data_IF_925921244360
#
_entry.id   IF_925921244360
#
_cell.length_a   1.000
_cell.length_b   1.000
_cell.length_c   1.000
_cell.angle_alpha   90.00
_cell.angle_beta   90.00
_cell.angle_gamma   90.00
#
_symmetry.space_group_name_H-M   'P 1'
#
loop_
_entity.id
_entity.type
_entity.pdbx_description
1 polymer ?
#
# COMPACT_ATOMS: atom_id res chain seq x y z
N UNK A 1 7.42 -12.63 50.22
CA UNK A 1 6.06 -13.94 49.41
C UNK A 1 7.15 -14.55 48.00
N UNK A 2 7.50 -15.62 47.98
CA UNK A 2 8.53 -16.01 46.71
C UNK A 2 7.45 -15.94 45.86
N UNK A 3 7.60 -15.22 44.34
CA UNK A 3 7.56 -15.28 43.15
C UNK A 3 7.61 -17.01 42.93
N UNK A 4 6.05 -17.16 42.89
CA UNK A 4 6.35 -18.87 42.15
C UNK A 4 6.40 -18.66 40.74
N UNK A 5 7.91 -19.14 40.51
CA UNK A 5 8.47 -19.38 39.12
C UNK A 5 7.37 -20.08 37.73
N UNK A 6 6.23 -19.30 37.28
CA UNK A 6 5.91 -20.34 36.53
C UNK A 6 6.27 -21.50 35.41
N UNK A 7 6.13 -22.57 35.21
CA UNK A 7 6.86 -23.68 35.35
C UNK A 7 6.97 -23.03 33.65
N UNK A 8 7.81 -22.59 32.82
CA UNK A 8 7.67 -22.42 30.80
C UNK A 8 7.82 -24.09 30.74
N UNK A 9 6.97 -23.89 30.21
CA UNK A 9 6.85 -25.43 29.04
C UNK A 9 8.33 -25.91 28.26
N UNK A 10 8.74 -26.98 28.91
CA UNK A 10 9.73 -27.60 28.53
C UNK A 10 9.69 -28.51 27.00
N UNK A 11 10.81 -28.38 25.69
CA UNK A 11 10.36 -29.33 24.68
C UNK A 11 11.68 -30.21 24.70
N UNK A 12 11.22 -30.63 24.15
CA UNK A 12 12.16 -31.66 23.58
C UNK A 12 13.11 -31.28 22.52
N UNK A 13 12.46 -30.23 21.51
CA UNK A 13 13.44 -29.51 20.17
C UNK A 13 13.99 -28.94 21.01
N UNK A 14 14.18 -28.15 22.17
CA UNK A 14 14.36 -26.65 22.41
C UNK A 14 16.13 -27.28 22.74
N UNK A 15 16.94 -27.03 21.93
CA UNK A 15 18.42 -26.60 22.63
C UNK A 15 18.54 -26.71 23.64
N UNK A 16 19.86 -27.39 24.50
CA UNK A 16 20.02 -26.91 26.32
C UNK A 16 20.52 -25.86 26.64
N UNK A 17 20.00 -25.33 27.40
CA UNK A 17 20.10 -23.84 28.03
C UNK A 17 19.57 -22.62 27.08
N UNK A 18 18.56 -23.09 25.95
CA UNK A 18 17.53 -22.04 25.92
C UNK A 18 16.13 -22.22 26.57
N UNK A 19 15.61 -21.19 26.30
CA UNK A 19 14.09 -21.66 26.69
C UNK A 19 13.21 -21.46 25.91
N UNK A 20 11.85 -21.24 26.26
CA UNK A 20 10.54 -20.97 25.30
C UNK A 20 10.57 -19.75 24.81
N UNK A 21 10.24 -19.21 23.53
CA UNK A 21 10.02 -18.00 22.89
C UNK A 21 8.13 -17.75 23.60
N UNK A 22 8.04 -16.75 24.16
CA UNK A 22 6.29 -17.15 24.61
C UNK A 22 5.79 -18.08 24.46
N UNK A 23 4.80 -19.15 23.86
CA UNK A 23 4.28 -20.86 24.14
C UNK A 23 5.19 -21.63 22.99
N UNK A 24 5.88 -21.15 22.90
CA UNK A 24 7.07 -22.19 21.90
C UNK A 24 7.28 -22.56 20.70
N UNK A 25 5.57 -22.82 20.59
CA UNK A 25 5.10 -23.74 19.31
C UNK A 25 4.19 -23.05 18.56
N UNK A 26 4.31 -22.80 17.90
CA UNK A 26 3.27 -22.04 16.41
C UNK A 26 3.62 -22.90 15.47
N UNK A 27 2.34 -22.67 13.97
CA UNK A 27 2.02 -23.08 13.28
C UNK A 27 3.02 -21.92 12.16
N UNK A 28 2.82 -20.59 12.23
CA UNK A 28 3.66 -19.48 11.64
C UNK A 28 4.16 -18.49 12.56
N UNK A 29 5.23 -18.49 11.80
CA UNK A 29 5.96 -17.05 13.14
C UNK A 29 5.72 -15.65 11.84
N UNK A 30 5.15 -14.80 12.48
CA UNK A 30 5.33 -13.90 11.22
C UNK A 30 6.39 -12.49 12.05
N UNK A 31 7.39 -11.85 11.31
CA UNK A 31 8.56 -11.10 11.75
C UNK A 31 8.21 -9.79 10.67
N UNK A 32 8.08 -8.80 11.94
CA UNK A 32 7.50 -7.53 11.59
C UNK A 32 5.54 -7.07 11.69
N UNK A 33 5.43 -6.24 11.88
CA UNK A 33 3.75 -5.61 12.15
C UNK A 33 3.12 -4.70 10.99
N UNK A 34 4.20 -4.59 9.54
CA UNK A 34 4.13 -3.80 9.15
C UNK A 34 2.30 -4.62 7.79
N UNK A 35 1.46 -3.66 7.05
CA UNK A 35 0.58 -4.11 7.04
C UNK A 35 0.42 -4.97 6.42
N UNK A 36 0.95 -5.81 5.53
CA UNK A 36 1.33 -7.05 4.60
C UNK A 36 1.33 -8.45 5.46
N UNK A 37 2.45 -7.97 6.55
CA UNK A 37 2.33 -9.10 7.73
C UNK A 37 1.79 -8.98 8.79
N UNK A 38 0.35 -7.85 8.94
CA UNK A 38 -0.41 -7.96 9.70
C UNK A 38 -2.06 -8.98 9.21
N UNK A 39 -1.76 -8.28 7.78
CA UNK A 39 -3.05 -9.15 6.82
C UNK A 39 -2.79 -10.30 6.87
N UNK A 40 -1.72 -11.17 6.74
CA UNK A 40 -0.89 -12.57 6.48
C UNK A 40 -1.45 -12.69 8.17
N UNK A 41 -1.17 -12.09 8.96
CA UNK A 41 -1.07 -12.91 10.56
C UNK A 41 -2.52 -13.12 11.23
N UNK A 42 -3.52 -12.21 10.59
CA UNK A 42 -5.23 -12.23 10.60
C UNK A 42 -5.53 -13.19 9.87
N UNK A 43 -5.48 -13.59 8.63
CA UNK A 43 -5.97 -14.17 7.82
C UNK A 43 -5.70 -15.83 7.99
N UNK A 44 -4.23 -16.05 8.54
CA UNK A 44 -3.95 -17.46 8.97
C UNK A 44 -4.59 -17.64 10.62
N UNK A 45 -5.04 -16.70 11.35
CA UNK A 45 -5.69 -16.93 12.53
C UNK A 45 -7.33 -17.27 13.01
N UNK A 46 -7.32 -16.30 11.23
CA UNK A 46 -9.27 -16.92 11.07
C UNK A 46 -8.99 -18.15 11.13
N UNK A 47 -8.09 -18.76 9.97
CA UNK A 47 -8.44 -20.20 9.87
C UNK A 47 -7.53 -20.85 11.12
N UNK A 48 -7.56 -20.48 12.15
CA UNK A 48 -7.34 -21.52 13.40
C UNK A 48 -5.77 -21.79 13.43
N UNK A 49 -5.03 -20.78 12.37
CA UNK A 49 -3.54 -21.14 12.35
C UNK A 49 -2.84 -20.18 13.81
N UNK A 50 -2.57 -21.35 14.80
CA UNK A 50 -1.81 -20.55 16.17
C UNK A 50 -0.39 -20.15 15.52
N UNK A 51 -0.37 -18.21 15.59
CA UNK A 51 0.57 -17.27 15.05
C UNK A 51 1.14 -16.86 16.45
N UNK A 52 3.00 -16.38 16.25
CA UNK A 52 3.52 -15.81 16.77
C UNK A 52 4.31 -14.45 15.67
N UNK A 53 3.41 -13.24 16.53
CA UNK A 53 4.11 -12.25 15.75
C UNK A 53 4.45 -11.08 16.55
N UNK A 54 6.06 -10.99 15.69
CA UNK A 54 7.30 -10.33 16.76
C UNK A 54 7.81 -9.33 15.58
N UNK A 55 7.90 -7.83 16.06
CA UNK A 55 8.21 -6.68 15.90
C UNK A 55 9.40 -6.15 16.66
N UNK A 56 10.89 -5.94 15.80
CA UNK A 56 11.64 -5.39 17.06
C UNK A 56 11.28 -3.66 17.73
N UNK A 57 10.12 -2.68 16.54
CA UNK A 57 9.74 -2.03 17.14
C UNK A 57 8.85 -2.28 18.07
N UNK A 58 8.73 -1.24 19.32
CA UNK A 58 7.44 -0.75 20.05
C UNK A 58 6.47 -0.60 19.42
N UNK A 59 6.42 -0.11 18.09
CA UNK A 59 4.52 0.52 17.74
C UNK A 59 4.57 -0.64 16.45
N UNK A 60 3.21 -0.26 15.77
CA UNK A 60 2.44 -1.13 15.00
C UNK A 60 2.88 -0.37 13.61
N UNK A 61 3.64 -1.42 12.05
CA UNK A 61 3.34 -0.74 11.02
C UNK A 61 4.46 -0.70 10.44
N UNK A 62 5.68 -0.96 11.14
CA UNK A 62 6.80 -1.00 10.56
C UNK A 62 7.74 0.34 10.05
N UNK A 63 8.40 0.24 8.72
CA UNK A 63 8.54 1.45 7.89
C UNK A 63 7.25 2.03 7.27
N UNK A 64 5.72 1.58 7.47
CA UNK A 64 4.86 2.21 7.01
C UNK A 64 3.95 2.43 8.44
N UNK A 65 5.10 2.87 9.39
CA UNK A 65 3.78 3.36 10.23
C UNK A 65 3.35 4.65 10.41
N UNK A 66 2.06 5.33 11.40
CA UNK A 66 1.87 6.50 11.64
C UNK A 66 2.80 7.36 12.76
N UNK A 67 3.28 8.56 12.25
CA UNK A 67 4.30 8.87 13.42
C UNK A 67 3.37 10.01 14.15
N UNK A 68 3.20 10.43 15.28
CA UNK A 68 3.04 11.60 15.81
C UNK A 68 4.58 12.79 15.35
N UNK A 69 3.87 14.43 15.74
CA UNK A 69 5.08 15.56 15.25
C UNK A 69 6.35 14.81 16.04
N UNK A 70 6.10 14.72 17.10
CA UNK A 70 7.70 14.50 17.86
C UNK A 70 8.63 13.65 17.47
N UNK A 71 7.98 12.21 17.17
CA UNK A 71 8.52 11.22 16.89
C UNK A 71 8.89 10.89 15.22
N UNK A 72 8.16 11.75 14.75
CA UNK A 72 8.84 12.23 13.42
C UNK A 72 9.90 13.04 13.27
N UNK A 73 10.11 14.15 14.26
CA UNK A 73 10.80 15.01 14.30
C UNK A 73 12.39 14.25 14.58
N UNK A 74 11.82 13.40 15.65
CA UNK A 74 13.29 12.54 16.51
C UNK A 74 13.56 11.39 15.67
N UNK A 75 12.66 10.62 14.50
CA UNK A 75 13.30 9.40 13.71
C UNK A 75 14.22 10.62 12.51
N UNK A 76 13.83 11.44 12.23
CA UNK A 76 14.79 12.03 10.89
C UNK A 76 15.87 13.66 11.53
N UNK A 77 16.06 13.02 12.89
CA UNK A 77 16.84 14.22 13.66
C UNK A 77 17.20 15.43 12.96
N UNK A 78 15.52 16.08 13.08
CA UNK A 78 15.22 17.09 12.84
C UNK A 78 14.95 18.23 14.31
N UNK A 79 15.44 18.31 14.88
CA UNK A 79 15.68 19.18 16.31
C UNK A 79 13.46 18.90 16.81
N UNK A 80 13.95 19.92 17.67
CA UNK A 80 11.93 20.27 17.90
C UNK A 80 11.29 20.48 17.38
N UNK A 81 9.94 19.95 17.55
CA UNK A 81 9.24 20.62 16.41
C UNK A 81 8.90 21.77 16.77
N UNK A 82 8.52 23.27 16.15
CA UNK A 82 8.29 24.22 16.06
C UNK A 82 6.64 24.50 17.14
N UNK A 83 6.44 25.14 18.06
CA UNK A 83 5.49 25.59 18.56
C UNK A 83 4.49 26.19 17.78
N UNK A 84 4.39 26.59 16.55
CA UNK A 84 3.52 26.91 15.83
C UNK A 84 2.99 25.98 14.74
N UNK A 85 3.09 24.90 14.94
CA UNK A 85 2.94 23.80 14.40
C UNK A 85 1.65 23.37 14.86
N UNK A 86 1.47 23.23 15.96
CA UNK A 86 0.08 22.51 16.96
C UNK A 86 0.27 22.12 17.94
N UNK A 87 0.01 20.78 18.42
CA UNK A 87 -0.12 19.97 19.04
C UNK A 87 -0.03 18.60 19.26
N UNK A 88 1.04 17.92 19.64
CA UNK A 88 1.73 16.26 18.87
C UNK A 88 0.29 15.52 18.85
N UNK A 89 -0.59 15.65 20.19
CA UNK A 89 -1.35 14.54 19.50
C UNK A 89 -2.43 14.52 17.97
N UNK A 90 -2.18 16.03 17.72
CA UNK A 90 -2.98 16.16 16.25
C UNK A 90 -2.45 15.28 14.74
N UNK A 91 -0.95 15.13 15.46
CA UNK A 91 -0.80 14.07 14.63
C UNK A 91 -0.83 12.80 14.17
N UNK A 92 -0.81 12.32 12.67
CA UNK A 92 -0.88 11.07 12.50
C UNK A 92 -0.41 10.88 11.15
N UNK A 93 1.17 10.84 10.89
CA UNK A 93 1.84 11.48 9.91
C UNK A 93 2.43 9.89 9.49
N UNK A 94 1.77 9.17 8.28
CA UNK A 94 2.61 8.25 7.55
C UNK A 94 3.31 8.11 6.64
N UNK A 95 4.20 7.54 7.22
CA UNK A 95 5.58 7.44 6.35
C UNK A 95 5.40 7.20 4.99
N UNK A 96 4.69 6.35 4.66
CA UNK A 96 4.52 5.46 3.33
C UNK A 96 2.86 5.73 2.54
N UNK A 97 2.19 7.03 2.40
CA UNK A 97 1.00 6.85 2.50
C UNK A 97 0.93 6.79 1.23
N UNK A 98 -0.78 5.74 1.20
CA UNK A 98 -1.05 5.36 0.07
C UNK A 98 -2.22 5.20 -0.22
N UNK A 99 -2.80 5.64 -0.76
CA UNK A 99 -4.75 6.00 -0.78
C UNK A 99 -5.23 4.05 -1.48
N UNK A 100 -6.30 4.31 -0.72
CA UNK A 100 -7.24 2.80 -0.95
C UNK A 100 -8.15 2.92 -2.02
N UNK A 101 -8.32 2.30 -2.92
CA UNK A 101 -9.10 2.58 -4.42
C UNK A 101 -10.79 1.94 -3.37
N UNK A 102 -11.57 2.70 -4.08
CA UNK A 102 -13.10 2.96 -3.24
C UNK A 102 -13.67 1.40 -3.49
N UNK A 103 -13.28 0.28 -4.49
CA UNK A 103 -13.83 -0.59 -4.44
C UNK A 103 -12.63 -1.61 -5.25
N UNK A 104 -11.75 -1.26 -4.38
CA UNK A 104 -10.32 -1.99 -5.19
C UNK A 104 -10.15 -3.39 -4.02
N UNK A 105 -8.74 -4.40 -4.05
CA UNK A 105 -9.00 -5.69 -3.21
C UNK A 105 -8.75 -5.19 -1.98
N UNK A 106 -8.47 -3.89 -1.49
CA UNK A 106 -7.73 -3.92 -0.42
C UNK A 106 -9.10 -3.74 0.20
N UNK A 107 -10.44 -2.80 -0.38
CA UNK A 107 -11.18 -2.77 0.19
C UNK A 107 -12.08 -4.19 0.58
N UNK A 108 -12.66 -4.98 -0.47
CA UNK A 108 -12.99 -6.11 -0.13
C UNK A 108 -11.92 -6.59 0.87
N UNK A 109 -10.98 -6.56 0.99
CA UNK A 109 -10.40 -7.84 2.10
C UNK A 109 -10.52 -6.95 3.30
N UNK A 110 -10.43 -5.75 3.94
CA UNK A 110 -11.12 -4.98 5.00
C UNK A 110 -12.76 -5.51 5.17
N UNK A 111 -13.52 -5.60 4.40
CA UNK A 111 -15.14 -5.80 4.05
C UNK A 111 -15.04 -7.17 4.97
N UNK A 112 -14.38 -8.14 3.96
CA UNK A 112 -14.23 -9.62 3.98
C UNK A 112 -13.84 -10.34 5.85
N UNK A 113 -13.02 -9.00 6.42
CA UNK A 113 -12.18 -9.36 7.58
C UNK A 113 -12.90 -8.79 8.24
N UNK A 114 -13.92 -8.05 8.02
CA UNK A 114 -15.07 -6.95 8.91
C UNK A 114 -13.74 -6.26 9.84
N UNK A 115 -12.10 -5.42 9.45
CA UNK A 115 -11.78 -4.57 9.98
C UNK A 115 -12.12 -3.19 9.83
N UNK A 116 -13.01 -3.31 8.78
CA UNK A 116 -13.63 -1.80 8.59
C UNK A 116 -14.46 -1.55 10.07
N UNK A 117 -14.78 -2.28 10.45
CA UNK A 117 -15.51 -1.94 12.37
C UNK A 117 -14.67 -1.37 13.22
N UNK A 118 -13.26 -1.11 12.55
CA UNK A 118 -12.23 -0.20 13.89
C UNK A 118 -12.24 0.58 13.16
N UNK A 119 -12.27 1.28 11.45
CA UNK A 119 -11.88 2.40 11.20
C UNK A 119 -12.93 2.93 10.97
N UNK A 120 -12.31 4.05 10.41
CA UNK A 120 -13.34 5.22 9.71
C UNK A 120 -12.78 5.94 8.43
N UNK A 121 -13.49 5.92 7.31
CA UNK A 121 -12.49 6.26 5.96
C UNK A 121 -13.36 7.77 5.39
N UNK A 122 -12.65 8.37 4.63
CA UNK A 122 -13.27 9.47 4.16
C UNK A 122 -12.23 9.37 2.42
N UNK A 123 -13.69 9.66 1.94
CA UNK A 123 -13.38 9.72 0.62
C UNK A 123 -11.78 11.22 -0.02
N UNK A 124 -11.11 11.01 -0.71
CA UNK A 124 -10.25 12.30 -1.02
C UNK A 124 -10.63 13.21 -2.16
N UNK A 125 -11.03 14.55 -1.49
CA UNK A 125 -11.49 15.56 -2.20
C UNK A 125 -11.13 15.66 -3.87
N UNK A 126 -9.70 15.24 -4.49
CA UNK A 126 -9.66 15.01 -5.68
C UNK A 126 -8.63 14.44 -6.06
N UNK A 127 -8.43 14.25 -7.50
CA UNK A 127 -7.21 13.33 -8.13
C UNK A 127 -7.08 13.97 -9.28
N UNK A 128 -5.44 14.33 -9.81
CA UNK A 128 -5.29 15.50 -10.49
C UNK A 128 -3.53 14.91 -11.47
N UNK A 129 -3.78 15.13 -12.31
CA UNK A 129 -2.61 14.58 -13.37
C UNK A 129 -1.96 16.42 -13.67
N UNK A 130 -0.56 15.95 -13.58
CA UNK A 130 0.22 17.14 -14.17
C UNK A 130 0.33 16.92 -15.57
N UNK A 131 -0.11 18.23 -16.52
CA UNK A 131 0.13 18.50 -17.99
C UNK A 131 0.61 19.38 -18.46
N UNK A 132 1.42 19.87 -18.98
CA UNK A 132 2.30 21.05 -19.62
C UNK A 132 2.55 21.90 -18.60
N UNK A 133 3.23 21.84 -17.27
CA UNK A 133 3.12 22.99 -16.44
C UNK A 133 1.96 23.17 -15.48
N UNK A 134 1.04 22.37 -15.71
CA UNK A 134 -0.29 22.69 -14.97
C UNK A 134 -1.11 21.24 -14.11
N UNK A 135 -1.63 21.67 -12.92
CA UNK A 135 -2.12 20.42 -12.11
C UNK A 135 -3.72 20.83 -12.84
N UNK A 136 -4.42 19.48 -13.50
CA UNK A 136 -5.60 19.43 -13.77
C UNK A 136 -6.00 18.34 -13.11
N UNK A 137 -7.69 18.90 -12.99
CA UNK A 137 -8.22 17.90 -11.85
C UNK A 137 -8.58 16.81 -13.00
N UNK A 138 -8.79 15.47 -12.37
CA UNK A 138 -8.79 14.19 -13.21
C UNK A 138 -10.72 14.40 -13.10
N UNK A 139 -11.99 14.40 -14.13
CA UNK A 139 -13.02 14.62 -14.16
C UNK A 139 -13.61 13.46 -13.09
N UNK A 140 -14.56 14.06 -12.13
CA UNK A 140 -14.93 13.08 -11.62
C UNK A 140 -16.50 12.59 -11.91
N UNK A 141 -17.19 13.34 -12.53
CA UNK A 141 -18.54 13.85 -13.13
C UNK A 141 -18.78 13.97 -14.79
N UNK A 142 -19.62 13.61 -15.07
CA UNK A 142 -19.87 13.96 -16.53
C UNK A 142 -19.66 15.39 -17.09
N UNK A 143 -20.46 16.13 -16.07
CA UNK A 143 -20.56 17.83 -16.63
C UNK A 143 -18.66 18.25 -15.85
N UNK A 144 -18.04 18.21 -15.18
CA UNK A 144 -16.27 18.12 -15.14
C UNK A 144 -15.61 17.94 -16.77
N UNK A 145 -16.06 16.80 -16.84
CA UNK A 145 -15.64 16.06 -18.17
C UNK A 145 -15.71 16.78 -19.32
N UNK A 146 -16.72 17.28 -19.52
CA UNK A 146 -17.08 18.46 -20.85
C UNK A 146 -16.40 19.57 -20.87
N UNK A 147 -16.25 20.25 -19.36
CA UNK A 147 -15.42 21.53 -19.17
C UNK A 147 -13.90 21.24 -19.05
N UNK A 148 -13.62 19.82 -18.58
CA UNK A 148 -12.32 19.62 -18.43
C UNK A 148 -11.09 19.97 -19.82
N UNK A 149 -9.89 21.09 -19.38
CA UNK A 149 -8.76 21.23 -20.76
C UNK A 149 -8.25 19.60 -21.22
N UNK A 150 -8.26 18.54 -20.40
CA UNK A 150 -7.50 17.30 -20.17
C UNK A 150 -7.56 17.28 -21.89
N UNK A 151 -8.38 17.29 -22.57
CA UNK A 151 -8.41 16.74 -24.41
C UNK A 151 -9.29 17.55 -25.11
N UNK A 152 -9.11 17.67 -26.36
CA UNK A 152 -9.81 17.99 -27.06
C UNK A 152 -11.55 18.04 -27.45
N UNK A 153 -12.43 18.18 -27.81
CA UNK A 153 -14.10 17.94 -28.70
C UNK A 153 -13.78 16.52 -28.78
N UNK A 154 -12.91 16.37 -29.94
CA UNK A 154 -13.18 14.98 -30.61
C UNK A 154 -12.48 13.93 -29.97
N UNK A 155 -11.61 14.12 -29.22
CA UNK A 155 -11.03 13.52 -28.43
C UNK A 155 -11.94 12.71 -26.95
N UNK A 156 -12.50 13.38 -26.36
CA UNK A 156 -13.42 13.28 -25.73
C UNK A 156 -14.53 12.46 -26.07
N UNK A 157 -14.69 12.49 -27.44
CA UNK A 157 -15.57 11.91 -27.83
C UNK A 157 -15.58 10.03 -28.02
N UNK A 158 -13.53 10.50 -28.28
CA UNK A 158 -13.21 8.72 -28.65
C UNK A 158 -12.92 8.16 -27.04
N UNK A 159 -12.76 8.96 -26.59
CA UNK A 159 -11.98 8.28 -25.16
C UNK A 159 -13.76 8.00 -24.16
N UNK A 160 -14.81 8.76 -24.17
CA UNK A 160 -16.24 8.17 -23.98
C UNK A 160 -16.62 6.69 -24.38
N UNK A 161 -16.45 6.91 -25.86
CA UNK A 161 -16.54 5.75 -26.46
C UNK A 161 -15.80 4.26 -25.99
N UNK A 162 -14.61 4.61 -25.46
CA UNK A 162 -13.75 3.62 -25.09
C UNK A 162 -14.55 3.54 -23.77
N UNK A 163 -14.43 3.99 -22.57
CA UNK A 163 -15.15 3.97 -21.32
C UNK A 163 -16.49 3.36 -21.26
N UNK A 164 -17.08 3.50 -22.32
CA UNK A 164 -18.15 2.81 -22.51
C UNK A 164 -18.33 1.37 -22.87
N UNK A 165 -17.32 1.04 -23.82
CA UNK A 165 -17.04 -0.26 -24.04
C UNK A 165 -16.25 -1.18 -22.84
N UNK A 166 -15.17 -0.11 -21.80
CA UNK A 166 -14.61 -0.28 -20.95
C UNK A 166 -15.87 -0.93 -19.41
N UNK A 167 -16.16 -0.70 -19.45
CA UNK A 167 -18.03 -0.31 -18.21
C UNK A 167 -18.44 -2.07 -18.98
N UNK A 168 -19.06 -2.13 -19.84
CA UNK A 168 -20.06 -2.68 -20.73
C UNK A 168 -19.22 -4.23 -21.02
N UNK A 169 -17.52 -4.41 -20.85
CA UNK A 169 -16.84 -5.44 -20.97
C UNK A 169 -17.20 -6.46 -19.79
N UNK A 170 -17.77 -7.66 -20.31
CA UNK A 170 -18.00 -8.70 -18.94
C UNK A 170 -16.66 -9.72 -19.78
N UNK A 171 -15.95 -10.67 -19.06
CA UNK A 171 -14.83 -11.30 -19.72
C UNK A 171 -15.96 -12.73 -19.90
N UNK A 172 -16.64 -12.88 -19.31
CA UNK A 172 -17.97 -14.42 -19.14
C UNK A 172 -18.95 -14.41 -20.00
N UNK A 173 -18.80 -13.30 -20.63
CA UNK A 173 -20.06 -12.84 -21.81
C UNK A 173 -20.06 -12.37 -23.25
N UNK A 174 -19.31 -13.63 -24.37
CA UNK A 174 -18.75 -12.96 -25.28
C UNK A 174 -19.91 -11.70 -25.90
N UNK A 175 -20.86 -11.49 -25.79
CA UNK A 175 -22.01 -10.39 -26.32
C UNK A 175 -21.41 -9.25 -26.29
N UNK A 176 -20.28 -8.50 -25.10
CA UNK A 176 -20.19 -7.66 -24.64
C UNK A 176 -18.72 -7.68 -25.05
N UNK A 177 -18.15 -8.17 -25.56
CA UNK A 177 -16.38 -8.22 -26.04
C UNK A 177 -16.46 -7.31 -27.94
N UNK A 178 -17.96 -7.27 -28.36
CA UNK A 178 -17.90 -6.74 -29.56
C UNK A 178 -17.14 -6.91 -30.12
N UNK A 179 -16.82 -7.94 -30.63
CA UNK A 179 -15.64 -8.86 -31.65
C UNK A 179 -14.20 -8.60 -31.48
N UNK A 180 -13.91 -8.27 -30.02
CA UNK A 180 -12.49 -8.25 -29.44
C UNK A 180 -12.22 -9.05 -28.18
N UNK A 181 -10.57 -9.57 -28.70
CA UNK A 181 -10.30 -10.57 -28.01
C UNK A 181 -8.96 -9.87 -26.81
N UNK A 182 -9.76 -9.76 -25.20
CA UNK A 182 -8.71 -8.47 -25.17
C UNK A 182 -7.48 -9.59 -24.32
N UNK A 183 -7.70 -10.86 -24.05
CA UNK A 183 -6.75 -11.91 -23.78
C UNK A 183 -5.47 -11.70 -24.97
N UNK A 184 -5.94 -11.92 -25.71
CA UNK A 184 -4.66 -12.01 -27.10
C UNK A 184 -4.53 -10.50 -27.85
N UNK A 185 -5.03 -9.42 -27.57
CA UNK A 185 -4.94 -8.15 -28.60
C UNK A 185 -4.16 -7.20 -27.06
N UNK A 186 -3.58 -6.28 -27.67
CA UNK A 186 -2.75 -5.65 -26.79
C UNK A 186 -3.36 -4.33 -26.49
N UNK A 187 -3.39 -3.78 -25.25
CA UNK A 187 -3.55 -2.56 -25.38
C UNK A 187 -3.10 -1.49 -26.16
N UNK A 188 -2.13 -1.50 -26.76
CA UNK A 188 -1.78 -0.55 -27.65
C UNK A 188 -2.87 -0.84 -28.53
N UNK A 189 -2.96 -1.98 -29.26
CA UNK A 189 -4.29 -2.17 -30.69
C UNK A 189 -5.41 -1.89 -29.60
N UNK A 190 -5.72 -2.06 -28.77
CA UNK A 190 -6.95 -1.72 -28.06
C UNK A 190 -7.01 -0.24 -28.18
N UNK A 191 -6.33 0.49 -27.74
CA UNK A 191 -6.21 2.49 -28.19
C UNK A 191 -6.02 2.59 -29.37
N UNK A 192 -5.49 1.79 -30.33
CA UNK A 192 -5.17 2.53 -31.62
C UNK A 192 -6.83 1.97 -32.48
N UNK A 193 -7.61 0.82 -31.92
CA UNK A 193 -8.82 0.31 -32.52
C UNK A 193 -9.89 1.73 -32.02
N UNK A 194 -9.81 2.00 -31.03
CA UNK A 194 -10.50 3.79 -30.40
C UNK A 194 -9.96 5.29 -30.58
N UNK A 195 -9.01 4.34 -31.59
CA UNK A 195 -8.19 6.15 -32.31
C UNK A 195 -7.68 7.13 -31.28
N UNK A 196 -7.13 6.50 -30.10
CA UNK A 196 -7.00 7.25 -28.89
C UNK A 196 -5.80 7.88 -29.11
N UNK A 197 -5.60 9.14 -28.97
CA UNK A 197 -4.14 9.70 -29.21
C UNK A 197 -3.41 9.78 -28.36
N UNK A 198 -1.67 9.93 -28.12
CA UNK A 198 -0.88 9.07 -27.21
C UNK A 198 -0.89 10.07 -25.84
N UNK A 199 -1.54 11.36 -26.21
CA UNK A 199 -1.79 12.16 -24.68
C UNK A 199 -3.05 11.47 -24.03
N UNK A 200 -3.91 11.07 -24.89
CA UNK A 200 -4.95 10.11 -24.10
C UNK A 200 -4.87 8.89 -23.74
N UNK A 201 -3.62 7.68 -24.15
CA UNK A 201 -3.49 7.01 -23.69
C UNK A 201 -2.43 7.33 -22.93
N UNK A 202 -1.61 7.91 -22.45
CA UNK A 202 -0.22 8.38 -21.30
C UNK A 202 -1.71 8.37 -20.02
N UNK A 203 -2.35 9.51 -20.05
CA UNK A 203 -3.60 9.95 -18.91
C UNK A 203 -4.42 8.83 -19.04
N UNK A 204 -5.29 7.61 -19.61
CA UNK A 204 -5.27 7.05 -19.16
C UNK A 204 -4.08 5.80 -18.42
N UNK A 205 -3.28 5.64 -19.03
CA UNK A 205 -1.89 5.09 -18.09
C UNK A 205 -1.81 4.85 -16.83
N UNK A 206 -1.00 6.36 -16.84
CA UNK A 206 -0.78 6.89 -15.43
C UNK A 206 -2.03 7.51 -14.62
N UNK A 207 -2.76 7.68 -14.81
CA UNK A 207 -4.00 8.75 -14.24
C UNK A 207 -4.45 7.80 -13.55
N UNK A 208 -5.06 6.71 -14.59
CA UNK A 208 -6.29 5.79 -14.28
C UNK A 208 -6.10 4.44 -13.80
N UNK A 209 -4.96 3.87 -14.59
CA UNK A 209 -4.97 2.73 -14.56
C UNK A 209 -3.67 2.58 -13.50
N UNK A 210 -2.65 3.59 -13.40
CA UNK A 210 -1.57 3.83 -12.56
C UNK A 210 -0.57 3.14 -12.61
N UNK A 211 -0.09 2.51 -14.13
CA UNK A 211 0.74 2.24 -14.53
C UNK A 211 2.18 3.07 -14.28
N UNK A 212 3.47 2.57 -13.83
CA UNK A 212 4.50 2.70 -13.80
C UNK A 212 5.45 3.51 -14.87
N UNK A 213 4.86 2.49 -15.85
CA UNK A 213 5.79 2.86 -17.47
C UNK A 213 5.20 2.26 -18.50
N UNK A 214 5.60 2.18 -19.29
CA UNK A 214 4.64 1.52 -20.95
C UNK A 214 4.70 0.22 -21.14
N UNK A 215 5.12 -0.54 -20.27
CA UNK A 215 5.61 -2.86 -20.43
C UNK A 215 3.99 -2.62 -20.81
N UNK A 216 3.06 -1.80 -20.34
CA UNK A 216 1.91 -2.92 -20.44
C UNK A 216 0.64 -2.50 -21.42
N UNK A 217 1.39 -1.78 -22.38
CA UNK A 217 0.93 -1.46 -23.79
C UNK A 217 1.03 -2.27 -24.50
N UNK A 218 2.15 -3.24 -24.26
CA UNK A 218 2.61 -4.20 -25.33
C UNK A 218 1.84 -5.57 -24.48
N UNK A 219 1.30 -5.80 -23.44
CA UNK A 219 0.85 -6.97 -22.69
C UNK A 219 -0.56 -6.96 -23.43
N UNK A 220 -1.47 -8.16 -22.82
CA UNK A 220 -2.78 -8.44 -23.40
C UNK A 220 -3.83 -7.52 -22.85
N UNK A 221 -4.61 -6.58 -23.11
CA UNK A 221 -5.42 -6.02 -22.54
C UNK A 221 -6.52 -5.97 -21.74
N UNK A 222 -6.67 -7.54 -21.28
CA UNK A 222 -7.50 -7.70 -19.96
C UNK A 222 -7.20 -7.30 -19.07
N UNK A 223 -5.91 -7.20 -18.67
CA UNK A 223 -5.50 -6.83 -17.09
C UNK A 223 -5.49 -5.06 -17.41
N UNK A 224 -5.43 -4.20 -18.08
CA UNK A 224 -5.63 -3.00 -18.19
C UNK A 224 -6.89 -2.57 -17.44
N UNK A 225 -7.56 -3.17 -18.85
CA UNK A 225 -9.56 -3.00 -18.52
C UNK A 225 -10.04 -3.31 -17.54
N UNK A 226 -9.52 -4.23 -16.90
CA UNK A 226 -10.21 -4.57 -15.60
C UNK A 226 -9.86 -3.49 -14.09
N UNK A 227 -8.29 -3.43 -14.75
CA UNK A 227 -8.01 -2.06 -13.62
C UNK A 227 -8.83 -0.93 -13.64
N UNK A 228 -8.73 -0.33 -15.00
CA UNK A 228 -9.36 0.39 -15.33
C UNK A 228 -11.15 0.63 -15.13
N UNK A 229 -11.66 -0.42 -15.10
CA UNK A 229 -12.97 -0.91 -14.68
C UNK A 229 -13.18 -0.73 -12.95
N UNK A 230 -12.43 -0.75 -11.91
CA UNK A 230 -11.61 -0.84 -10.60
C UNK A 230 -11.88 0.82 -10.41
N UNK A 231 -11.22 1.66 -10.99
CA UNK A 231 -10.95 2.73 -11.12
C UNK A 231 -12.44 3.54 -11.45
N UNK A 232 -13.34 3.17 -12.61
CA UNK A 232 -14.56 3.83 -12.93
C UNK A 232 -15.24 3.56 -11.69
N UNK A 233 -15.71 2.28 -11.52
CA UNK A 233 -16.89 2.06 -10.15
C UNK A 233 -16.04 2.86 -8.81
N UNK A 234 -15.34 2.67 -8.87
CA UNK A 234 -14.38 3.05 -7.59
C UNK A 234 -15.02 4.79 -7.21
N UNK A 235 -14.69 5.45 -8.67
CA UNK A 235 -15.12 7.00 -8.88
C UNK A 235 -16.37 7.06 -8.69
N UNK A 236 -17.15 6.47 -9.24
CA UNK A 236 -18.56 6.44 -9.11
C UNK A 236 -19.44 6.28 -7.83
N UNK A 237 -18.52 5.15 -7.16
CA UNK A 237 -18.84 5.40 -5.36
C UNK A 237 -19.34 6.35 -4.85
N UNK A 238 -17.97 7.84 -4.99
CA UNK A 238 -18.25 8.60 -3.97
C UNK A 238 -18.32 9.71 -4.85
N UNK A 239 -17.65 10.14 -6.25
CA UNK A 239 -18.13 11.26 -7.11
C UNK A 239 -17.36 12.00 -6.64
N UNK A 240 -16.21 12.53 -6.00
CA UNK A 240 -14.95 12.94 -5.60
C UNK A 240 -13.88 12.40 -6.58
N UNK A 241 -13.28 11.17 -5.93
CA UNK A 241 -12.05 11.21 -6.26
C UNK A 241 -12.32 9.11 -6.25
N UNK A 242 -11.59 8.28 -6.40
CA UNK A 242 -11.76 6.73 -6.73
C UNK A 242 -11.23 6.54 -5.11
N UNK A 243 -10.57 7.18 -4.28
CA UNK A 243 -9.97 6.83 -3.42
C UNK A 243 -10.64 7.19 -1.97
N UNK A 244 -10.03 6.29 -0.82
CA UNK A 244 -10.92 6.68 0.04
C UNK A 244 -9.36 6.28 1.47
N UNK A 245 -9.37 7.09 2.31
CA UNK A 245 -8.34 7.17 3.39
C UNK A 245 -8.87 6.85 4.81
N UNK A 246 -8.25 6.37 5.38
CA UNK A 246 -8.47 6.34 6.78
C UNK A 246 -8.62 7.34 7.57
N UNK A 247 -9.45 7.97 8.38
CA UNK A 247 -8.64 8.89 9.85
C UNK A 247 -8.18 8.53 10.28
N UNK A 248 -7.58 9.35 11.30
CA UNK A 248 -5.67 8.72 12.09
C UNK A 248 -4.94 7.79 11.48
N UNK A 249 -4.76 8.12 10.20
CA UNK A 249 -3.67 7.69 9.55
C UNK A 249 -4.12 6.26 8.96
N UNK A 250 -2.72 5.79 8.08
CA UNK A 250 -2.95 4.25 7.66
C UNK A 250 -2.35 3.06 9.26
N UNK A 251 -1.88 3.65 10.10
CA UNK A 251 -1.07 2.90 11.02
C UNK A 251 -2.43 2.08 11.81
N UNK A 252 -3.56 2.87 11.52
CA UNK A 252 -4.87 2.10 11.63
C UNK A 252 -4.99 0.52 11.22
N UNK A 253 -4.84 0.39 9.69
CA UNK A 253 -4.83 -0.79 9.19
C UNK A 253 -4.20 -1.87 9.64
N UNK A 254 -2.86 -2.43 9.70
CA UNK A 254 -2.14 -3.01 10.62
C UNK A 254 -2.47 -3.58 12.00
N UNK A 255 -2.98 -2.53 13.37
CA UNK A 255 -3.36 -2.82 14.02
C UNK A 255 -4.80 -3.15 14.25
N UNK A 256 -5.80 -2.71 13.13
CA UNK A 256 -7.18 -3.60 12.97
C UNK A 256 -7.01 -4.90 12.42
N UNK A 257 -5.92 -5.39 11.69
CA UNK A 257 -5.57 -7.05 11.25
C UNK A 257 -5.01 -7.21 12.87
N UNK A 258 -3.54 -6.93 13.39
CA UNK A 258 -3.29 -7.55 14.74
C UNK A 258 -4.15 -7.49 15.80
N UNK A 259 -5.61 -6.65 15.81
CA UNK A 259 -6.47 -7.38 16.57
C UNK A 259 -7.31 -8.32 16.63
N UNK A 260 -7.51 -8.62 14.72
CA UNK A 260 -8.38 -9.93 14.43
C UNK A 260 -7.45 -11.36 14.57
N UNK A 261 -5.97 -11.20 14.65
CA UNK A 261 -5.05 -12.19 14.84
C UNK A 261 -5.25 -12.47 16.38
N UNK A 262 -4.99 -11.72 17.29
CA UNK A 262 -5.45 -11.53 18.93
C UNK A 262 -6.87 -12.22 19.11
N UNK A 263 -7.80 -11.67 18.78
CA UNK A 263 -8.76 -12.64 18.75
C UNK A 263 -9.48 -13.99 18.98
N UNK A 264 -8.39 -14.50 17.62
CA UNK A 264 -8.45 -15.63 17.56
C UNK A 264 -7.10 -16.46 18.08
N UNK A 265 -6.62 -15.97 19.26
CA UNK A 265 -5.63 -16.44 19.76
C UNK A 265 -4.28 -16.52 19.04
N UNK A 266 -3.67 -15.47 18.16
CA UNK A 266 -2.41 -15.05 18.08
C UNK A 266 -1.64 -14.27 19.05
N UNK A 267 -0.70 -14.38 19.42
CA UNK A 267 0.33 -13.51 20.42
C UNK A 267 1.21 -12.77 19.57
N UNK A 268 1.90 -11.80 20.16
CA UNK A 268 2.23 -10.27 19.73
C UNK A 268 3.37 -10.28 21.15
N UNK A 269 4.78 -9.70 20.12
CA UNK A 269 5.48 -9.35 20.76
C UNK A 269 6.33 -8.29 20.28
N UNK A 270 6.22 -6.93 20.95
CA UNK A 270 7.04 -6.20 20.52
C UNK A 270 8.24 -5.56 21.07
N UNK A 271 9.19 -4.57 21.07
CA UNK A 271 10.29 -4.66 21.02
C UNK A 271 11.01 -6.09 21.24
N UNK A 272 10.94 -6.71 20.63
CA UNK A 272 11.55 -8.35 20.45
C UNK A 272 12.40 -7.99 19.11
N UNK A 273 13.86 -8.18 19.53
CA UNK A 273 15.15 -8.27 17.93
C UNK A 273 14.77 -9.62 17.98
N UNK A 274 14.96 -10.21 16.76
CA UNK A 274 15.30 -11.89 16.07
C UNK A 274 16.83 -11.85 15.42
N UNK A 275 17.34 -12.59 16.49
CA UNK A 275 18.50 -12.75 16.04
C UNK A 275 18.92 -13.91 14.91
N UNK A 276 17.87 -14.79 14.46
CA UNK A 276 18.74 -15.85 14.04
C UNK A 276 16.86 -16.15 13.56
N UNK A 277 17.22 -16.90 12.06
CA UNK A 277 15.99 -18.20 11.42
C UNK A 277 16.87 -18.98 11.70
N UNK A 278 16.53 -20.08 12.11
CA UNK A 278 16.90 -21.54 12.69
C UNK A 278 16.47 -22.28 11.35
N UNK A 279 17.61 -23.21 10.56
CA UNK A 279 17.01 -24.02 9.59
C UNK A 279 17.75 -25.09 10.01
N UNK A 280 16.71 -26.26 9.33
CA UNK A 280 17.27 -27.78 9.82
C UNK A 280 18.00 -27.99 8.73
N UNK A 281 18.56 -29.33 8.43
CA UNK A 281 19.75 -29.97 7.51
C UNK A 281 19.42 -30.60 6.35
N UNK A 282 17.73 -30.22 6.13
CA UNK A 282 17.54 -30.23 4.73
C UNK A 282 17.50 -28.28 4.38
N UNK A 283 17.73 -27.36 5.00
CA UNK A 283 17.50 -25.88 4.66
C UNK A 283 16.53 -25.37 4.98
N UNK A 284 15.51 -26.19 5.71
CA UNK A 284 13.86 -25.57 5.97
C UNK A 284 14.06 -25.24 7.39
N UNK A 285 13.66 -23.92 7.07
CA UNK A 285 13.17 -22.67 8.31
C UNK A 285 12.08 -23.63 9.34
N UNK A 286 12.62 -23.35 10.65
CA UNK A 286 11.74 -24.52 11.51
C UNK A 286 11.64 -23.33 12.69
N UNK A 287 12.15 -22.36 12.92
CA UNK A 287 12.02 -21.38 14.23
C UNK A 287 13.09 -19.99 14.21
N UNK A 288 12.25 -19.61 14.83
CA UNK A 288 13.80 -17.98 15.08
C UNK A 288 14.23 -17.94 16.68
N UNK A 289 15.20 -17.58 17.00
CA UNK A 289 15.76 -17.36 18.04
C UNK A 289 16.12 -15.37 18.38
N UNK A 290 15.95 -15.16 19.70
CA UNK A 290 15.37 -14.09 20.12
C UNK A 290 16.86 -14.54 21.27
N UNK A 291 17.73 -13.86 21.63
CA UNK A 291 18.68 -13.76 22.99
C UNK A 291 19.18 -15.98 22.96
N UNK A 292 18.77 -15.97 24.42
CA UNK A 292 18.41 -17.49 25.00
C UNK A 292 17.37 -17.89 24.53
N UNK A 293 15.78 -17.33 23.56
CA UNK A 293 15.28 -18.31 23.61
C UNK A 293 14.55 -18.05 22.02
N UNK A 294 13.76 -19.50 22.18
CA UNK A 294 13.46 -19.63 20.65
C UNK A 294 11.86 -20.63 20.39
N UNK A 295 11.49 -20.07 19.47
CA UNK A 295 10.08 -20.50 18.88
C UNK A 295 10.07 -21.33 17.73
N UNK A 296 9.61 -22.78 17.62
CA UNK A 296 9.38 -22.87 16.89
C UNK A 296 8.16 -23.19 15.53
N UNK A 297 7.70 -22.77 14.56
CA UNK A 297 7.14 -23.05 13.46
C UNK A 297 7.52 -23.65 12.09
N UNK A 298 6.44 -24.11 11.40
CA UNK A 298 6.77 -24.44 9.90
C UNK A 298 6.81 -23.21 9.03
N UNK A 299 6.41 -22.07 9.49
CA UNK A 299 6.49 -21.17 8.46
C UNK A 299 6.40 -20.11 8.79
N UNK A 300 8.10 -19.13 8.10
CA UNK A 300 8.82 -17.65 8.53
C UNK A 300 8.09 -17.01 7.59
N UNK A 301 7.51 -15.76 8.44
CA UNK A 301 7.04 -15.03 7.18
C UNK A 301 7.52 -13.88 7.50
N UNK A 302 7.28 -12.59 6.45
CA UNK A 302 8.33 -11.17 7.28
C UNK A 302 8.16 -10.47 5.81
N UNK A 303 8.53 -9.10 6.05
CA UNK A 303 9.11 -8.37 5.08
C UNK A 303 10.95 -8.39 5.19
N UNK A 304 11.07 -8.17 4.01
CA UNK A 304 12.63 -8.12 3.43
C UNK A 304 13.56 -7.95 4.37
N UNK A 305 13.25 -7.23 5.40
CA UNK A 305 14.42 -6.59 6.20
C UNK A 305 14.66 -7.72 7.50
N UNK A 306 13.86 -8.45 7.35
CA UNK A 306 14.07 -9.62 8.77
C UNK A 306 14.73 -10.70 7.76
N UNK A 307 15.48 -10.55 6.77
CA UNK A 307 16.09 -12.08 6.16
C UNK A 307 16.94 -11.67 5.79
N UNK A 308 18.22 -12.67 5.58
CA UNK A 308 19.74 -12.58 4.70
C UNK A 308 19.71 -11.78 2.98
N UNK A 309 20.74 -11.62 3.32
CA UNK A 309 20.42 -10.84 1.58
C UNK A 309 20.46 -11.53 0.52
N UNK A 310 20.82 -13.08 0.64
CA UNK A 310 21.02 -13.72 -0.60
C UNK A 310 19.42 -14.47 -0.29
N UNK A 311 18.24 -14.44 0.06
CA UNK A 311 16.96 -14.21 0.04
C UNK A 311 15.97 -13.48 -0.54
N UNK A 312 16.52 -12.26 -0.76
CA UNK A 312 16.06 -10.96 -1.17
C UNK A 312 16.81 -10.51 -1.96
N UNK A 313 16.02 -10.03 -3.61
CA UNK A 313 16.97 -9.08 -4.30
C UNK A 313 16.47 -7.82 -4.52
N UNK A 314 17.29 -6.66 -4.71
CA UNK A 314 16.61 -5.29 -4.92
C UNK A 314 16.21 -5.16 -6.05
N UNK A 315 15.16 -4.32 -6.22
CA UNK A 315 14.42 -3.75 -7.42
C UNK A 315 14.32 -2.52 -7.83
N UNK A 316 14.71 -1.65 -6.83
CA UNK A 316 15.35 0.04 -6.80
C UNK A 316 15.20 0.70 -5.77
N UNK A 317 15.35 1.74 -5.86
CA UNK A 317 15.68 2.48 -5.27
C UNK A 317 14.58 4.06 -4.75
N UNK A 318 13.87 4.32 -4.03
CA UNK A 318 12.76 4.82 -3.77
C UNK A 318 13.06 5.88 -2.81
N UNK A 319 12.83 7.39 -3.06
CA UNK A 319 12.98 8.70 -2.52
C UNK A 319 11.31 8.78 -1.99
N UNK A 320 11.63 9.54 -0.86
CA UNK A 320 10.14 10.16 -0.29
C UNK A 320 10.31 11.32 0.70
N UNK A 321 9.35 11.92 0.22
CA UNK A 321 9.49 13.17 0.95
C UNK A 321 8.48 13.82 1.44
N UNK A 322 8.36 13.46 3.19
CA UNK A 322 7.37 14.20 3.89
C UNK A 322 7.52 15.50 3.86
N UNK A 323 6.44 17.03 3.76
CA UNK A 323 6.33 18.23 3.68
C UNK A 323 5.29 18.20 4.52
N UNK A 324 5.57 19.45 5.17
CA UNK A 324 4.47 19.98 6.20
C UNK A 324 4.53 21.79 5.36
N UNK A 325 2.90 21.63 5.41
CA UNK A 325 2.52 22.59 4.46
C UNK A 325 1.68 23.64 5.57
N UNK A 326 0.87 24.93 5.41
CA UNK A 326 0.39 25.84 5.86
C UNK A 326 -0.84 26.21 4.88
N UNK A 327 -0.94 25.64 3.74
CA UNK A 327 -1.73 25.81 2.73
C UNK A 327 -2.17 24.81 1.87
N UNK A 328 -3.19 24.48 0.99
CA UNK A 328 -3.31 23.38 -0.07
C UNK A 328 -2.38 23.87 -1.25
N UNK A 329 -2.92 22.02 -1.80
CA UNK A 329 -1.86 22.51 -3.07
C UNK A 329 -2.02 23.11 -4.01
N UNK A 330 -1.37 24.42 -4.50
CA UNK A 330 -1.70 25.14 -5.63
C UNK A 330 -2.46 24.62 -6.79
N UNK A 331 -3.46 25.39 -6.81
CA UNK A 331 -4.36 24.70 -8.65
C UNK A 331 -5.11 23.32 -8.21
N UNK A 332 -5.16 23.33 -6.85
CA UNK A 332 -6.42 22.19 -6.34
C UNK A 332 -7.56 22.87 -6.30
N UNK A 333 -8.04 24.00 -6.19
CA UNK A 333 -9.56 24.07 -5.64
C UNK A 333 -9.61 24.11 -4.13
N UNK A 334 -8.36 24.68 -3.33
CA UNK A 334 -8.23 24.74 -1.82
C UNK A 334 -8.71 22.64 -1.12
N UNK A 335 -8.40 22.08 -2.17
CA UNK A 335 -9.05 20.50 -1.65
C UNK A 335 -7.98 20.06 -0.65
N UNK A 336 -8.82 19.49 0.57
CA UNK A 336 -8.09 19.29 1.80
C UNK A 336 -7.27 17.72 1.81
N UNK A 337 -7.45 17.13 0.61
CA UNK A 337 -6.62 16.17 -0.06
C UNK A 337 -6.47 15.63 -0.89
N UNK A 338 -5.61 15.48 -1.61
CA UNK A 338 -5.50 15.25 -3.05
C UNK A 338 -4.18 13.85 -3.42
N UNK A 339 -4.80 13.01 -4.77
CA UNK A 339 -3.77 12.94 -5.41
C UNK A 339 -3.28 13.42 -6.78
N UNK A 340 -1.96 13.77 -6.58
CA UNK A 340 -1.54 13.85 -8.23
C UNK A 340 -0.31 13.12 -8.87
N UNK A 341 -0.97 12.74 -9.64
CA UNK A 341 0.39 11.94 -10.98
C UNK A 341 1.10 13.07 -11.40
N UNK A 342 2.53 13.38 -11.18
CA UNK A 342 2.78 13.86 -12.49
C UNK A 342 3.60 12.70 -13.28
N UNK A 343 3.27 12.30 -14.89
CA UNK A 343 3.70 11.42 -15.24
C UNK A 343 5.40 11.52 -16.03
N UNK A 344 6.31 10.57 -16.07
CA UNK A 344 7.88 11.28 -16.16
C UNK A 344 7.94 11.54 -17.09
N UNK A 345 7.30 11.38 -18.54
CA UNK A 345 7.49 12.05 -19.73
C UNK A 345 7.22 13.24 -19.54
N UNK A 346 6.39 14.21 -18.84
CA UNK A 346 5.92 14.99 -18.63
C UNK A 346 7.13 16.31 -18.01
N UNK A 347 7.99 15.42 -17.42
CA UNK A 347 9.10 16.44 -16.25
C UNK A 347 10.63 15.84 -16.63
N UNK A 348 10.80 14.76 -18.43
CA UNK A 348 12.01 14.49 -18.51
C UNK A 348 12.52 13.06 -18.12
N UNK A 349 11.27 12.10 -17.37
CA UNK A 349 11.66 11.65 -16.64
C UNK A 349 11.50 9.80 -17.20
N UNK A 350 11.56 8.66 -16.73
CA UNK A 350 10.71 7.53 -17.16
C UNK A 350 9.78 7.19 -16.03
N UNK A 351 10.41 7.20 -14.67
CA UNK A 351 9.36 6.76 -13.92
C UNK A 351 8.19 7.82 -13.10
N UNK A 352 7.20 7.67 -13.06
CA UNK A 352 6.45 9.09 -12.08
C UNK A 352 6.51 9.15 -11.11
N UNK A 353 6.14 10.34 -10.71
CA UNK A 353 6.33 11.61 -9.44
C UNK A 353 4.77 11.25 -8.79
N UNK A 354 4.76 10.13 -7.73
CA UNK A 354 3.17 10.72 -6.61
C UNK A 354 3.85 11.58 -5.52
N UNK A 355 2.20 12.38 -5.89
CA UNK A 355 1.99 13.14 -4.91
C UNK A 355 0.77 12.75 -3.87
N UNK A 356 0.38 12.32 -2.88
CA UNK A 356 -0.23 12.49 -1.70
C UNK A 356 -0.20 13.70 -0.60
N UNK A 357 -1.50 14.45 -0.66
CA UNK A 357 -1.44 15.76 0.27
C UNK A 357 -2.89 14.90 1.16
N UNK A 358 -2.59 15.26 2.61
CA UNK A 358 -3.75 15.18 3.27
C UNK A 358 -3.70 15.98 4.71
N UNK A 359 -5.04 16.50 5.30
CA UNK A 359 -4.88 17.24 5.89
C UNK A 359 -5.66 16.74 7.23
N UNK A 360 -6.08 17.95 8.07
CA UNK A 360 -7.16 17.94 9.31
C UNK A 360 -7.81 17.12 8.99
N UNK A 361 -8.74 17.02 8.22
CA UNK A 361 -10.28 16.51 7.42
C UNK A 361 -10.01 15.33 7.49
N UNK A 362 -8.97 14.55 7.75
CA UNK A 362 -8.91 13.02 7.84
C UNK A 362 -7.89 12.95 9.30
N UNK A 363 -8.06 13.54 10.16
CA UNK A 363 -7.34 13.44 11.49
C UNK A 363 -5.84 13.29 11.44
N UNK A 364 -5.30 13.48 10.67
CA UNK A 364 -3.66 13.14 10.53
C UNK A 364 -2.79 14.38 10.41
N UNK A 365 -3.48 15.66 11.02
CA UNK A 365 -2.47 16.99 11.04
C UNK A 365 -3.27 17.87 12.29
N UNK A 366 -2.47 19.22 12.55
CA UNK A 366 -3.51 20.15 12.91
C UNK A 366 -4.65 21.18 11.90
N UNK A 367 -5.71 21.65 12.36
CA UNK A 367 -6.01 22.81 11.21
C UNK A 367 -5.46 23.46 10.95
N UNK A 368 -5.56 23.84 9.17
CA UNK A 368 -4.77 24.50 8.67
C UNK A 368 -3.51 24.19 8.95
N UNK A 369 -2.84 22.83 8.78
CA UNK A 369 -1.76 21.93 8.20
C UNK A 369 -2.44 21.13 7.11
N UNK A 370 -1.03 21.16 6.34
CA UNK A 370 -1.38 20.11 5.30
C UNK A 370 0.32 18.94 5.53
N UNK A 371 -0.26 17.91 5.16
CA UNK A 371 1.07 16.77 4.80
C UNK A 371 1.20 16.48 3.37
N UNK A 372 1.88 16.90 2.82
CA UNK A 372 1.98 16.44 1.71
C UNK A 372 3.41 15.43 1.67
N UNK A 373 3.25 14.51 0.98
CA UNK A 373 3.85 13.42 0.64
C UNK A 373 4.63 13.38 -1.31
N UNK A 374 5.55 13.51 -1.39
CA UNK A 374 6.13 13.45 -2.93
C UNK A 374 7.39 12.12 -2.82
N UNK A 375 6.97 11.08 -3.82
CA UNK A 375 7.57 10.13 -3.61
C UNK A 375 7.96 9.96 -5.19
N UNK A 376 8.77 8.65 -5.55
CA UNK A 376 9.19 8.36 -6.78
C UNK A 376 10.72 7.62 -6.55
N UNK A 377 11.05 6.58 -7.69
CA UNK A 377 11.91 6.08 -8.28
C UNK A 377 13.20 6.66 -8.57
N UNK A 378 14.43 6.61 -7.73
CA UNK A 378 15.75 7.41 -7.86
C UNK A 378 16.19 6.67 -9.57
N UNK A 379 16.28 7.29 -10.56
CA UNK A 379 16.71 7.26 -11.38
C UNK A 379 18.31 7.86 -12.08
N UNK A 380 18.53 9.21 -11.50
CA UNK A 380 19.79 9.89 -11.50
C UNK A 380 20.79 9.99 -10.90
N UNK A 381 20.58 9.10 -9.56
CA UNK A 381 21.47 8.84 -8.57
C UNK A 381 21.46 9.95 -7.88
N UNK A 382 20.82 10.67 -7.84
CA UNK A 382 20.71 12.60 -7.15
C UNK A 382 18.72 12.31 -6.55
N UNK A 383 18.77 11.73 -5.58
CA UNK A 383 16.99 11.91 -4.89
C UNK A 383 16.33 13.09 -4.76
N UNK A 384 17.35 14.41 -4.35
CA UNK A 384 16.85 15.36 -4.51
C UNK A 384 16.15 16.01 -5.85
N UNK A 385 17.24 15.50 -7.22
CA UNK A 385 17.11 16.00 -8.14
C UNK A 385 15.73 15.13 -8.89
N UNK A 386 15.57 14.31 -8.69
CA UNK A 386 14.44 13.19 -8.86
C UNK A 386 13.15 13.53 -8.22
N UNK A 387 13.19 13.91 -7.11
CA UNK A 387 11.64 14.31 -6.50
C UNK A 387 11.43 16.02 -6.71
N UNK A 388 12.53 16.98 -7.31
CA UNK A 388 12.36 17.97 -7.51
C UNK A 388 11.05 18.60 -8.16
N UNK A 389 10.85 18.16 -9.25
CA UNK A 389 9.51 18.80 -9.93
C UNK A 389 8.08 18.67 -8.85
N UNK A 390 8.03 17.29 -8.44
CA UNK A 390 6.61 17.00 -7.66
C UNK A 390 6.91 17.91 -6.37
N UNK A 391 8.28 18.69 -5.52
CA UNK A 391 8.32 19.69 -4.39
C UNK A 391 8.15 20.90 -5.01
N UNK A 392 8.34 21.53 -6.38
CA UNK A 392 7.61 22.31 -6.66
C UNK A 392 6.31 22.77 -7.06
N UNK A 393 5.75 21.71 -7.07
CA UNK A 393 4.17 21.83 -7.62
C UNK A 393 3.28 22.18 -5.93
N UNK A 394 4.01 22.14 -4.76
CA UNK A 394 3.76 21.94 -3.77
C UNK A 394 3.68 23.72 -2.99
N UNK A 395 4.10 24.42 -3.84
CA UNK A 395 3.95 25.65 -3.35
C UNK A 395 5.94 26.19 -2.14
N UNK A 396 5.08 26.84 -1.06
CA UNK A 396 6.32 27.08 -0.29
C UNK A 396 6.16 25.95 0.93
N UNK A 397 7.14 25.18 1.57
CA UNK A 397 7.20 24.04 2.16
C UNK A 397 7.59 24.98 4.10
N UNK A 398 7.16 24.41 4.58
CA UNK A 398 7.39 24.77 6.05
C UNK A 398 8.47 23.74 6.45
N UNK A 399 8.62 22.78 6.62
CA UNK A 399 9.42 21.56 7.08
C UNK A 399 9.69 20.46 5.96
N UNK A 400 10.47 19.92 5.71
CA UNK A 400 10.27 18.84 4.63
C UNK A 400 11.30 17.62 5.53
N UNK A 401 11.26 16.67 5.54
CA UNK A 401 11.85 15.13 6.02
C UNK A 401 12.23 14.15 4.85
N UNK A 402 13.61 13.92 4.34
CA UNK A 402 13.54 13.18 2.86
C UNK A 402 13.93 12.07 3.49
N UNK A 403 13.36 10.43 2.98
CA UNK A 403 14.27 9.48 3.36
C UNK A 403 14.45 8.69 1.82
N UNK A 404 15.62 8.09 1.28
CA UNK A 404 15.90 6.71 0.43
C UNK A 404 15.83 5.58 1.11
N UNK A 405 15.26 4.54 0.31
CA UNK A 405 15.47 3.47 0.86
C UNK A 405 15.37 2.37 -0.53
N UNK A 406 16.34 1.12 -0.03
CA UNK A 406 16.13 0.47 -1.01
C UNK A 406 15.00 -0.57 -1.64
N UNK A 407 14.38 -1.24 -2.41
CA UNK A 407 13.01 -1.98 -2.33
C UNK A 407 13.84 -3.21 -2.96
N UNK A 408 12.82 -4.08 -1.82
CA UNK A 408 13.61 -5.90 -2.05
C UNK A 408 12.11 -6.70 -2.53
N UNK A 409 12.23 -7.59 -3.29
CA UNK A 409 11.22 -8.37 -3.76
C UNK A 409 12.52 -10.31 -3.14
N UNK A 410 11.56 -11.56 -2.78
CA UNK A 410 11.99 -12.40 -2.44
C UNK A 410 12.40 -13.23 -3.84
N UNK A 411 13.68 -13.60 -3.70
CA UNK A 411 14.46 -14.36 -4.66
C UNK A 411 13.94 -15.84 -5.11
N UNK A 412 13.16 -16.91 -4.04
CA UNK A 412 12.48 -17.37 -4.18
C UNK A 412 10.93 -17.57 -3.37
N UNK A 413 10.27 -18.24 -3.78
CA UNK A 413 8.66 -18.36 -3.22
C UNK A 413 8.19 -18.63 -2.12
N UNK A 414 9.35 -19.62 -1.75
CA UNK A 414 9.60 -19.96 0.16
C UNK A 414 8.96 -21.38 0.07
N UNK A 415 8.61 -21.76 -0.95
CA UNK A 415 7.70 -23.69 -0.74
C UNK A 415 8.89 -24.66 -0.31
N UNK A 416 10.29 -24.34 -0.78
CA UNK A 416 11.61 -24.75 -0.45
C UNK A 416 11.27 -24.91 0.72
N UNK A 417 12.54 -23.78 1.07
CA UNK A 417 12.68 -23.43 2.32
C UNK A 417 11.53 -22.92 3.54
N UNK A 418 10.56 -22.78 3.68
CA UNK A 418 9.80 -22.21 4.17
C UNK A 418 9.92 -20.89 4.92
N UNK A 419 10.59 -19.76 4.49
CA UNK A 419 10.80 -18.62 4.64
C UNK A 419 10.31 -17.94 3.51
N UNK A 420 8.82 -17.43 3.75
CA UNK A 420 7.57 -16.67 2.77
C UNK A 420 7.44 -14.61 3.02
N UNK A 421 8.68 -14.31 1.80
CA UNK A 421 8.99 -12.72 2.04
C UNK A 421 7.91 -12.12 1.55
N UNK A 422 7.60 -11.11 1.87
CA UNK A 422 6.76 -9.80 1.17
C UNK A 422 7.88 -8.78 0.51
N UNK A 423 7.25 -8.36 -0.32
CA UNK A 423 7.82 -7.32 -1.07
C UNK A 423 7.96 -6.19 -0.39
N UNK A 424 9.13 -5.44 -0.59
CA UNK A 424 8.95 -3.99 -0.46
C UNK A 424 7.82 -2.67 -0.69
N UNK A 425 7.26 -1.83 0.11
CA UNK A 425 6.71 -0.69 -0.81
C UNK A 425 7.01 0.05 -1.64
N UNK A 426 6.31 -0.23 -3.15
CA UNK A 426 7.28 0.97 -4.76
C UNK A 426 6.62 2.07 -3.66
N UNK A 427 6.78 3.24 -4.65
CA UNK A 427 7.24 4.72 -4.92
C UNK A 427 5.87 5.02 -4.75
N UNK A 428 4.53 4.21 -5.23
CA UNK A 428 3.04 4.54 -5.91
C UNK A 428 2.60 5.18 -4.48
N UNK A 429 1.40 6.04 -5.16
CA UNK A 429 0.33 6.66 -4.03
C UNK A 429 -1.03 5.79 -3.89
N UNK A 430 -0.71 4.61 -4.38
CA UNK A 430 -1.97 3.90 -4.12
C UNK A 430 -1.10 2.25 -3.63
N UNK A 431 -2.32 1.07 -3.01
CA UNK A 431 -2.04 0.01 -2.48
C UNK A 431 -2.25 -1.29 -3.89
N UNK A 432 -2.78 -1.05 -4.90
CA UNK A 432 -3.22 -1.71 -5.58
C UNK A 432 -1.55 -3.04 -5.54
N UNK A 433 -0.83 -2.61 -5.98
CA UNK A 433 0.52 -3.60 -6.34
C UNK A 433 0.84 -3.83 -4.93
N UNK A 434 0.64 -3.80 -3.78
CA UNK A 434 0.80 -4.19 -2.31
C UNK A 434 -0.23 -5.57 -2.33
N UNK A 435 -1.62 -4.59 -2.63
CA UNK A 435 -2.71 -6.02 -2.63
C UNK A 435 -2.29 -7.05 -3.24
N UNK A 436 -1.99 -7.15 -4.60
CA UNK A 436 -1.39 -8.11 -5.00
C UNK A 436 -0.12 -8.79 -4.40
N UNK A 437 0.76 -8.17 -3.78
CA UNK A 437 2.24 -8.74 -3.19
C UNK A 437 1.42 -9.45 -2.07
N UNK A 438 0.34 -9.14 -1.34
CA UNK A 438 -0.50 -9.91 -0.26
C UNK A 438 -1.43 -10.95 -0.77
N UNK A 439 -1.74 -10.87 -1.60
CA UNK A 439 -2.64 -12.01 -1.96
C UNK A 439 -2.00 -13.36 -2.57
N UNK A 440 -0.68 -12.70 -3.60
CA UNK A 440 0.15 -13.71 -3.87
C UNK A 440 1.00 -14.40 -2.67
N UNK A 441 1.19 -13.57 -1.56
CA UNK A 441 1.96 -14.12 -0.65
C UNK A 441 1.23 -15.03 0.38
N UNK A 442 -0.09 -14.83 0.57
CA UNK A 442 -0.88 -15.64 1.18
C UNK A 442 -0.93 -16.90 0.46
N UNK A 443 -1.12 -17.07 -1.12
CA UNK A 443 -1.68 -18.09 -2.16
C UNK A 443 -0.23 -19.06 -1.74
N UNK A 444 1.20 -17.98 -1.62
CA UNK A 444 1.87 -19.30 -1.52
C UNK A 444 1.98 -19.81 0.20
N UNK A 445 1.79 -19.01 1.19
CA UNK A 445 1.93 -19.31 2.20
C UNK A 445 0.51 -20.42 2.27
N UNK A 446 -0.54 -20.28 2.15
CA UNK A 446 -1.61 -21.42 2.54
C UNK A 446 -1.83 -22.36 1.19
N UNK A 447 -1.27 -22.27 -0.08
CA UNK A 447 -1.60 -23.42 -1.02
C UNK A 447 -2.98 -23.01 -1.62
N UNK A 448 -3.78 -21.44 -1.26
CA UNK A 448 -4.85 -21.35 -1.79
C UNK A 448 -5.28 -19.91 -2.46
N UNK A 449 -6.13 -19.62 -3.22
CA UNK A 449 -6.00 -18.10 -3.21
C UNK A 449 -7.48 -17.66 -1.98
N UNK A 450 -6.95 -16.28 -1.30
CA UNK A 450 -8.12 -16.09 -0.73
C UNK A 450 -9.40 -15.66 -1.65
N UNK A 451 -10.73 -16.68 -0.77
CA UNK A 451 -11.68 -15.93 -1.66
C UNK A 451 -12.42 -14.58 -1.03
N UNK A 452 -12.42 -13.94 -1.70
CA UNK A 452 -13.13 -12.50 -0.98
C UNK A 452 -14.40 -11.84 -1.35
N UNK A 453 -15.07 -13.15 -1.94
CA UNK A 453 -16.39 -13.12 -2.01
C UNK A 453 -17.45 -12.76 -0.71
N UNK A 454 -17.23 -11.48 -0.87
CA UNK A 454 -18.88 -11.26 0.50
C UNK A 454 -19.90 -11.63 0.25
N UNK A 455 -20.28 -12.20 1.11
CA UNK A 455 -22.12 -12.62 0.89
C UNK A 455 -22.65 -11.22 1.65
N UNK A 456 -23.98 -11.03 0.34
CA UNK A 456 -24.44 -9.55 0.56
C UNK A 456 -25.36 -9.87 2.13
N UNK A 457 -25.98 -10.81 2.64
CA UNK A 457 -26.68 -11.96 2.99
C UNK A 457 -25.54 -10.50 4.90
N UNK A 458 -24.52 -11.21 4.78
CA UNK A 458 -23.35 -10.75 5.67
C UNK A 458 -23.11 -9.97 6.21
N UNK A 459 -23.29 -8.64 5.34
CA UNK A 459 -23.32 -7.30 5.59
C UNK A 459 -24.62 -6.82 6.70
N UNK A 460 -25.32 -7.00 5.87
CA UNK A 460 -26.85 -6.28 6.77
C UNK A 460 -27.10 -6.90 8.31
N UNK A 461 -26.31 -8.16 8.87
CA UNK A 461 -26.83 -8.51 9.96
C UNK A 461 -26.00 -8.09 11.31
N UNK A 462 -25.38 -6.59 11.60
CA UNK A 462 -24.85 -6.40 12.88
C UNK A 462 -24.62 -4.96 12.93
N UNK A 463 -25.96 -4.07 12.83
CA UNK A 463 -26.11 -2.58 13.03
C UNK A 463 -26.71 -2.42 14.48
#
# INVERSE_FOLDING_TARGET
>A
MAEEGENKPTFDWLPEGMEALADGEYDAIVMGTGLKECVISGLLSVKGKKVLQIDRNGYYGGDGASLNLTTLFEKFQAGEAPSNLGANRDYNVDLIPKFIMATGNLTKMLLHTKVTRYLEFKSIAGSYVYKAGKIIKIPATPNEAIYSPLMSLFEKRRFRNFLIYVDAYKEQDPATHKGRNLAAMTMRELYTDFGLVPDTQQFISHSMCLELDETHMDKPAIGTVKELQTYMYSMSRYGTSPYIYPCYGLGGLPEGFSRICAIHGGTFMLNQDIDEICFNEEGKAYGVKAGNQMAKANLVIGDPSYFPQEKIKPTGVVVRCICILNHPVPNTNDAESAQIVIPGPQVGRVNDIFVCCVSHGLQVSAPGVYIAIVSTLVEKGNPDEDIAPGLQILGPILKRFTSVSTTYEPVEDGSKDNCFISSSFDATSHFESDVEDMLELYKRVTGEELDMNINADSVEGDY
#
